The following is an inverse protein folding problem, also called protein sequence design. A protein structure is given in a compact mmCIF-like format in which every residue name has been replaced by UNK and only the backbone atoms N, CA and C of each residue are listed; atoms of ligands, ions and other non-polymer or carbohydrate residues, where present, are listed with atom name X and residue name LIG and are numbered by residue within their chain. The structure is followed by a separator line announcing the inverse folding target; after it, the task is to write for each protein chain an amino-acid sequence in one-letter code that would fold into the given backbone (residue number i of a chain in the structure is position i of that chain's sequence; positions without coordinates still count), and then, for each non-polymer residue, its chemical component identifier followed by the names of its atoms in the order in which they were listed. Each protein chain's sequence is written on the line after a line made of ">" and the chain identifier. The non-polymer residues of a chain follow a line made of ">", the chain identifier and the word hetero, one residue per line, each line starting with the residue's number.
data_IF_219781145756
#
_entry.id   IF_219781145756
#
_cell.length_a   1.000
_cell.length_b   1.000
_cell.length_c   1.000
_cell.angle_alpha   90.00
_cell.angle_beta   90.00
_cell.angle_gamma   90.00
#
_symmetry.space_group_name_H-M   'P 1'
#
loop_
_entity.id
_entity.type
_entity.pdbx_description
1 polymer ?
#
# COMPACT_ATOMS: atom_id res chain seq x y z
N UNK A 1 -18.51 -2.71 -7.88
CA UNK A 1 -17.89 -1.09 -8.11
C UNK A 1 -17.86 -0.03 -6.76
N UNK A 2 -18.57 -1.20 -5.62
CA UNK A 2 -18.54 -0.56 -4.11
C UNK A 2 -17.32 -1.12 -3.32
N UNK A 3 -16.47 -1.89 -3.78
CA UNK A 3 -15.63 -2.50 -3.19
C UNK A 3 -14.33 -1.73 -3.09
N UNK A 4 -13.87 -1.02 -4.46
CA UNK A 4 -12.71 -0.33 -4.36
C UNK A 4 -12.65 0.70 -3.64
N UNK A 5 -13.87 1.51 -3.10
CA UNK A 5 -13.65 3.09 -2.55
C UNK A 5 -12.94 2.42 -1.04
N UNK A 6 -13.08 1.57 -0.11
CA UNK A 6 -11.94 1.19 0.81
C UNK A 6 -10.48 2.18 0.66
N UNK A 7 -9.97 1.59 -0.59
CA UNK A 7 -8.74 2.08 -0.84
C UNK A 7 -8.65 3.54 -0.84
N UNK A 8 -9.84 4.55 -0.72
CA UNK A 8 -9.73 5.98 -0.80
C UNK A 8 -9.04 6.64 0.57
N UNK A 9 -8.79 5.80 1.29
CA UNK A 9 -8.26 5.47 2.74
C UNK A 9 -6.63 5.84 2.57
N UNK A 10 -5.58 5.46 1.25
CA UNK A 10 -4.73 5.34 0.89
C UNK A 10 -4.36 6.53 0.43
N UNK A 11 -3.30 7.37 0.48
CA UNK A 11 -2.82 8.54 -0.16
C UNK A 11 -1.52 8.61 -0.48
N UNK A 12 -1.39 9.04 -1.82
CA UNK A 12 -0.62 8.92 -2.46
C UNK A 12 0.32 10.07 -2.62
N UNK A 13 1.56 10.08 -2.03
CA UNK A 13 2.43 11.21 -1.36
C UNK A 13 3.30 11.73 -2.91
N UNK A 14 3.29 13.08 -2.31
CA UNK A 14 4.13 13.83 -3.48
C UNK A 14 5.34 13.69 -2.53
N UNK A 15 6.27 13.00 -3.63
CA UNK A 15 7.90 12.45 -3.39
C UNK A 15 8.65 14.10 -3.16
N UNK A 16 8.49 14.71 -3.56
CA UNK A 16 9.04 16.22 -3.83
C UNK A 16 8.69 17.14 -1.81
N UNK A 17 7.69 17.05 -1.96
CA UNK A 17 7.61 17.14 -0.18
C UNK A 17 7.89 16.52 0.82
N UNK A 18 8.18 14.71 0.42
CA UNK A 18 8.28 13.60 1.36
C UNK A 18 9.84 13.20 0.66
N UNK A 19 10.80 14.10 0.70
CA UNK A 19 11.99 13.98 0.68
C UNK A 19 12.95 12.62 2.03
N UNK A 20 12.38 13.69 3.36
CA UNK A 20 12.95 12.43 3.96
C UNK A 20 12.66 10.94 4.72
N UNK A 21 11.18 11.37 4.55
CA UNK A 21 10.69 9.83 4.43
C UNK A 21 11.31 9.27 3.26
N UNK A 22 11.26 9.74 2.12
CA UNK A 22 11.84 8.81 0.69
C UNK A 22 13.17 7.98 1.60
N UNK A 23 13.83 8.82 1.43
CA UNK A 23 15.75 8.47 2.10
C UNK A 23 15.33 8.13 3.26
N UNK A 24 14.57 7.81 4.50
CA UNK A 24 14.70 6.66 5.34
C UNK A 24 13.65 5.55 4.86
N UNK A 25 12.95 5.62 3.75
CA UNK A 25 12.81 4.36 3.54
C UNK A 25 13.35 3.57 2.54
N UNK A 26 13.99 4.23 1.90
CA UNK A 26 15.64 3.80 0.72
C UNK A 26 15.90 3.39 1.79
N UNK A 27 16.56 3.84 2.99
CA UNK A 27 18.08 3.11 3.85
C UNK A 27 17.08 1.96 4.64
N UNK A 28 15.81 1.60 4.89
CA UNK A 28 15.38 0.43 5.22
C UNK A 28 15.21 -0.69 4.20
N UNK A 29 14.75 -0.68 2.98
CA UNK A 29 14.02 -1.00 2.16
C UNK A 29 15.35 -1.47 0.74
N UNK A 30 16.85 -0.84 1.19
CA UNK A 30 17.54 -0.98 0.69
C UNK A 30 17.21 -0.61 -0.68
N UNK A 31 16.53 -0.12 -1.18
CA UNK A 31 15.84 0.13 -2.78
C UNK A 31 16.46 1.63 -3.17
N UNK A 32 17.06 1.46 -4.34
CA UNK A 32 18.01 2.93 -5.12
C UNK A 32 17.35 3.89 -5.70
N UNK A 33 15.80 3.40 -6.08
CA UNK A 33 14.45 4.07 -6.51
C UNK A 33 13.28 4.19 -5.52
N UNK A 34 12.96 5.24 -5.50
CA UNK A 34 11.21 4.79 -5.40
C UNK A 34 10.47 5.97 -6.34
N UNK A 35 9.43 5.27 -7.02
CA UNK A 35 8.25 5.77 -7.71
C UNK A 35 6.96 6.15 -7.31
N UNK A 36 6.86 5.76 -6.35
CA UNK A 36 5.77 6.06 -5.43
C UNK A 36 5.62 5.53 -4.15
N UNK A 37 4.78 6.56 -2.98
CA UNK A 37 4.54 5.77 -1.90
C UNK A 37 3.06 6.11 -1.22
N UNK A 38 2.67 5.11 -0.99
CA UNK A 38 1.19 5.43 -0.44
C UNK A 38 1.25 5.33 0.87
N UNK A 39 0.72 5.86 1.97
CA UNK A 39 0.55 5.87 3.26
C UNK A 39 -0.99 5.48 3.66
N UNK A 40 -0.96 5.00 4.65
CA UNK A 40 -2.16 4.51 5.05
C UNK A 40 -2.23 4.48 6.58
N UNK A 41 -3.11 5.70 7.14
CA UNK A 41 -3.39 5.49 8.30
C UNK A 41 -3.96 4.47 9.26
N UNK A 42 -3.40 4.51 10.76
CA UNK A 42 -3.55 3.22 11.13
C UNK A 42 -5.12 3.31 12.39
N UNK A 43 -6.07 4.43 11.73
CA UNK A 43 -7.00 4.67 12.33
C UNK A 43 -8.15 4.67 11.13
N UNK A 44 -7.42 3.88 10.19
CA UNK A 44 -8.66 3.90 9.33
C UNK A 44 -9.23 2.45 8.87
N UNK A 45 -10.39 1.63 8.46
CA UNK A 45 -10.52 0.83 8.25
C UNK A 45 -10.04 0.02 7.51
N UNK A 46 -9.33 0.81 6.08
CA UNK A 46 -8.06 0.15 5.15
C UNK A 46 -6.93 -0.45 5.58
N UNK A 47 -6.60 -0.17 6.71
CA UNK A 47 -5.76 -0.61 8.13
C UNK A 47 -5.74 -1.97 8.59
N UNK A 48 -7.26 -1.69 9.14
CA UNK A 48 -7.51 -3.44 9.52
C UNK A 48 -7.78 -4.22 8.85
N UNK A 49 -8.37 -4.08 7.63
CA UNK A 49 -8.61 -4.71 6.47
C UNK A 49 -7.02 -5.47 6.12
N UNK A 50 -6.08 -4.11 5.91
CA UNK A 50 -4.96 -4.81 5.12
C UNK A 50 -4.16 -5.81 6.43
N UNK A 51 -4.15 -5.54 7.78
CA UNK A 51 -3.53 -6.12 8.68
C UNK A 51 -4.50 -7.82 8.61
N UNK A 52 -5.73 -7.78 8.80
CA UNK A 52 -6.23 -9.02 8.66
C UNK A 52 -6.00 -9.86 7.37
N UNK A 53 -5.34 -9.43 6.01
CA UNK A 53 -4.96 -9.70 5.11
C UNK A 53 -3.85 -10.15 4.85
N UNK A 54 -2.81 -9.32 5.42
CA UNK A 54 -1.60 -9.54 5.56
C UNK A 54 -1.11 -11.01 6.58
N UNK A 55 -1.85 -11.25 7.51
CA UNK A 55 -2.09 -12.09 7.76
C UNK A 55 -2.49 -13.86 7.36
N UNK A 56 -3.88 -13.51 6.70
CA UNK A 56 -4.10 -14.32 5.64
C UNK A 56 -3.41 -15.09 4.97
N UNK A 57 -2.61 -13.97 4.17
CA UNK A 57 -1.80 -14.55 3.27
C UNK A 57 -0.15 -14.75 3.39
N UNK A 58 0.16 -14.40 4.74
CA UNK A 58 1.72 -14.50 5.42
C UNK A 58 2.72 -13.44 5.14
N UNK A 59 2.02 -12.32 4.62
CA UNK A 59 3.64 -11.23 3.68
C UNK A 59 2.75 -10.37 4.41
N UNK A 60 4.40 -9.28 4.53
CA UNK A 60 3.81 -8.08 5.20
C UNK A 60 4.56 -6.95 3.91
N UNK A 61 4.17 -6.15 3.19
CA UNK A 61 4.66 -5.85 2.34
C UNK A 61 4.85 -4.17 2.56
N UNK A 62 4.83 -3.68 3.66
CA UNK A 62 5.05 -2.63 4.71
C UNK A 62 6.48 -2.20 4.33
N UNK A 63 6.71 -1.18 3.60
CA UNK A 63 7.83 -0.59 3.46
C UNK A 63 8.68 -0.23 4.81
N UNK A 64 7.92 0.92 5.28
CA UNK A 64 7.80 1.30 6.49
C UNK A 64 6.94 1.82 7.28
N UNK A 65 7.23 1.41 8.22
CA UNK A 65 5.93 1.82 9.40
C UNK A 65 6.67 2.98 10.42
N UNK A 66 5.67 4.02 11.00
CA UNK A 66 5.89 5.08 12.19
C UNK A 66 4.63 4.90 12.97
N UNK A 67 4.60 5.39 14.32
CA UNK A 67 3.06 5.43 15.45
C UNK A 67 2.16 5.35 14.60
N UNK A 68 1.86 6.25 13.38
CA UNK A 68 0.41 6.33 13.13
C UNK A 68 -0.16 6.10 11.61
N UNK A 69 1.07 5.80 11.08
CA UNK A 69 0.95 5.84 9.73
C UNK A 69 2.08 4.15 9.22
N UNK A 70 1.32 3.39 8.30
CA UNK A 70 1.76 2.34 7.16
C UNK A 70 2.66 3.35 6.15
N UNK A 71 3.44 2.83 5.22
CA UNK A 71 4.28 3.45 4.26
C UNK A 71 4.15 2.50 3.18
N UNK A 72 4.12 2.36 1.84
CA UNK A 72 4.05 1.45 0.93
C UNK A 72 4.86 1.89 -0.51
N UNK A 73 5.69 1.61 -0.94
CA UNK A 73 6.34 1.62 -1.86
C UNK A 73 5.80 1.19 -3.08
N UNK A 74 4.97 1.92 -4.60
CA UNK A 74 4.34 1.22 -5.70
C UNK A 74 5.14 1.61 -6.84
N UNK A 75 5.27 0.95 -7.43
CA UNK A 75 5.75 1.44 -8.99
C UNK A 75 4.99 2.10 -10.00
N UNK A 76 5.01 3.43 -10.04
CA UNK A 76 3.78 4.34 -10.44
C UNK A 76 3.25 4.65 -11.61
N UNK A 77 3.25 2.73 -12.05
CA UNK A 77 2.08 2.30 -13.40
C UNK A 77 0.96 2.38 -12.82
N UNK A 78 0.34 3.09 -13.67
CA UNK A 78 -1.43 3.41 -12.90
C UNK A 78 -2.14 3.25 -13.69
N UNK A 79 -1.97 1.94 -14.41
CA UNK A 79 -3.67 1.10 -14.32
C UNK A 79 -4.59 1.00 -13.55
N UNK A 80 -5.77 1.80 -13.84
CA UNK A 80 -6.48 1.90 -12.97
C UNK A 80 -7.25 0.31 -12.17
N UNK A 81 -6.89 -0.60 -12.57
CA UNK A 81 -7.25 -1.67 -12.00
C UNK A 81 -6.15 -2.52 -11.35
N UNK A 82 -4.82 -1.82 -10.65
CA UNK A 82 -3.33 -2.48 -10.76
C UNK A 82 -2.67 -1.37 -9.30
N UNK A 83 -3.61 -0.18 -9.39
CA UNK A 83 -2.76 1.07 -8.38
C UNK A 83 -2.70 0.80 -7.17
N UNK A 84 -3.44 -0.35 -6.49
CA UNK A 84 -3.35 -0.33 -5.33
C UNK A 84 -2.73 -1.57 -4.64
N UNK A 85 -2.41 -2.24 -5.79
CA UNK A 85 -2.00 -4.17 -5.50
C UNK A 85 -0.66 -4.13 -4.80
N UNK A 86 0.00 -2.81 -4.83
CA UNK A 86 1.27 -3.12 -4.14
C UNK A 86 0.75 -3.20 -2.63
N UNK A 87 -0.17 -1.80 -2.22
CA UNK A 87 -0.69 -2.37 -1.06
C UNK A 87 -1.29 -3.66 -0.33
N UNK A 88 -1.85 -4.70 -1.23
CA UNK A 88 -2.19 -5.80 -0.39
C UNK A 88 -1.12 -6.81 -0.50
N UNK A 89 0.29 -6.42 -1.50
CA UNK A 89 1.55 -7.11 -1.62
C UNK A 89 1.32 -8.56 -3.21
N UNK A 90 0.68 -7.62 -4.04
CA UNK A 90 0.71 -7.99 -5.06
C UNK A 90 1.85 -7.47 -6.36
N UNK A 91 1.70 -8.28 -7.88
CA UNK A 91 2.83 -7.64 -8.71
C UNK A 91 2.92 -6.84 -9.50
N UNK A 92 1.30 -6.28 -9.57
CA UNK A 92 0.93 -5.13 -10.42
C UNK A 92 0.57 -6.08 -11.39
N UNK A 93 -0.31 -6.86 -11.04
CA UNK A 93 -1.04 -7.83 -12.23
C UNK A 93 -2.86 -7.44 -11.70
N UNK A 94 -2.74 -6.91 -10.38
CA UNK A 94 -4.30 -6.78 -10.12
C UNK A 94 -4.93 -7.88 -9.56
N UNK A 95 -4.32 -9.06 -9.62
CA UNK A 95 -5.03 -10.38 -9.37
C UNK A 95 -4.98 -10.22 -7.80
N UNK A 96 -4.21 -10.22 -7.13
CA UNK A 96 -4.20 -9.95 -5.59
C UNK A 96 -5.01 -9.06 -4.81
N UNK A 97 -4.90 -7.23 -5.29
CA UNK A 97 -6.34 -6.44 -5.42
C UNK A 97 -7.39 -7.51 -5.27
N UNK A 98 -7.82 -7.81 -6.34
CA UNK A 98 -8.76 -8.51 -6.28
C UNK A 98 -9.59 -9.30 -5.49
N UNK A 99 -8.29 -10.73 -5.17
CA UNK A 99 -8.17 -11.39 -3.89
C UNK A 99 -8.96 -10.74 -2.96
N UNK A 100 -8.12 -10.21 -2.33
CA UNK A 100 -8.22 -8.71 -1.20
C UNK A 100 -9.44 -8.70 -1.40
N UNK A 101 -10.23 -7.69 -2.07
CA UNK A 101 -11.45 -7.38 -2.16
C UNK A 101 -12.42 -8.45 -1.81
N UNK A 102 -12.26 -9.78 -2.95
CA UNK A 102 -13.13 -11.03 -2.75
C UNK A 102 -13.13 -11.56 -1.10
N UNK A 103 -12.08 -11.19 -0.46
CA UNK A 103 -11.73 -11.54 0.75
C UNK A 103 -12.10 -10.82 1.82
N UNK A 104 -12.58 -9.25 1.93
CA UNK A 104 -12.79 -8.44 2.62
C UNK A 104 -13.87 -8.35 2.58
N UNK A 105 -14.73 -9.17 1.79
CA UNK A 105 -16.35 -8.63 1.07
C UNK A 105 -17.33 -9.59 0.65
N UNK A 106 -17.10 -11.29 0.99
CA UNK A 106 -17.22 -12.16 0.67
C UNK A 106 -17.86 -12.58 2.14
#
# INVERSE_FOLDING_TARGET
>A
MITRAIFKYAIDLDLNKNQELCATIKKKTRVSKINGIFKVSKVTMLYVMLTEWYEHIGINPISYEDKDNLYFIHDSNYALNTMYDSLVGGDGSGKTQDDFLKYMFA
#
